data_IF_008083383454
#
_entry.id   IF_008083383454
#
_cell.length_a   1.000
_cell.length_b   1.000
_cell.length_c   1.000
_cell.angle_alpha   90.00
_cell.angle_beta   90.00
_cell.angle_gamma   90.00
#
_symmetry.space_group_name_H-M   'P 1'
#
loop_
_entity.id
_entity.type
_entity.pdbx_description
1 polymer ?
#
# COMPACT_ATOMS: atom_id res chain seq x y z
N UNK A 1 2.14 5.01 -19.53
CA UNK A 1 0.56 5.39 -20.00
C UNK A 1 -0.66 4.71 -19.66
N UNK A 2 -0.49 3.54 -20.87
CA UNK A 2 -2.05 2.82 -21.08
C UNK A 2 -2.12 2.17 -19.24
N UNK A 3 -0.69 1.36 -18.71
CA UNK A 3 -1.22 0.61 -17.59
C UNK A 3 -1.24 1.80 -16.34
N UNK A 4 -0.99 3.29 -16.10
CA UNK A 4 -1.56 3.99 -15.73
C UNK A 4 -2.95 4.19 -15.47
N UNK A 5 -3.55 4.47 -16.97
CA UNK A 5 -4.89 4.83 -16.95
C UNK A 5 -5.95 3.65 -17.28
N UNK A 6 -5.20 2.70 -17.13
CA UNK A 6 -5.95 0.94 -16.88
C UNK A 6 -5.78 0.69 -15.60
N UNK A 7 -5.52 1.32 -14.38
CA UNK A 7 -5.75 1.45 -13.37
C UNK A 7 -7.37 2.01 -12.82
N UNK A 8 -8.06 2.65 -13.32
CA UNK A 8 -9.82 2.80 -13.14
C UNK A 8 -10.74 1.59 -13.76
N UNK A 9 -10.24 0.76 -13.90
CA UNK A 9 -10.93 -0.53 -14.37
C UNK A 9 -10.11 -1.82 -13.60
N UNK A 10 -9.19 -1.46 -12.60
CA UNK A 10 -9.04 -2.56 -11.72
C UNK A 10 -10.21 -3.00 -10.56
N UNK A 11 -11.13 -1.99 -10.32
CA UNK A 11 -12.27 -2.90 -9.72
C UNK A 11 -12.75 -4.14 -10.03
N UNK A 12 -12.48 -3.75 -11.47
CA UNK A 12 -13.57 -5.12 -12.68
C UNK A 12 -12.64 -6.05 -12.73
N UNK A 13 -10.90 -6.21 -12.92
CA UNK A 13 -10.39 -6.90 -13.21
C UNK A 13 -9.48 -8.09 -11.87
N UNK A 14 -9.65 -6.80 -10.46
CA UNK A 14 -9.64 -7.40 -9.11
C UNK A 14 -10.04 -7.50 -8.32
N UNK A 15 -11.36 -6.69 -8.14
CA UNK A 15 -11.65 -6.90 -6.82
C UNK A 15 -11.85 -6.44 -5.49
N UNK A 16 -11.83 -7.68 -4.92
CA UNK A 16 -11.41 -6.83 -3.65
C UNK A 16 -9.54 -6.59 -3.44
N UNK A 17 -9.08 -6.87 -4.50
CA UNK A 17 -7.50 -6.56 -4.31
C UNK A 17 -7.56 -5.21 -5.56
N UNK A 18 -8.14 -4.54 -5.68
CA UNK A 18 -8.11 -3.56 -6.75
C UNK A 18 -7.28 -2.30 -6.27
N UNK A 19 -7.74 -1.99 -5.05
CA UNK A 19 -7.03 -0.61 -4.56
C UNK A 19 -5.57 -1.61 -4.69
N UNK A 20 -5.22 -2.79 -4.34
CA UNK A 20 -3.79 -3.21 -4.16
C UNK A 20 -3.12 -3.02 -5.07
N UNK A 21 -4.15 -3.52 -6.19
CA UNK A 21 -3.07 -3.44 -7.58
C UNK A 21 -2.77 -1.95 -7.94
N UNK A 22 -3.82 -0.81 -7.71
CA UNK A 22 -3.64 -0.09 -7.87
C UNK A 22 -2.52 1.20 -7.39
N UNK A 23 -2.59 0.68 -5.85
CA UNK A 23 -1.11 1.39 -5.10
C UNK A 23 0.30 0.83 -5.48
N UNK A 24 0.26 -0.48 -5.23
CA UNK A 24 1.48 -0.82 -6.60
C UNK A 24 2.14 -0.84 -7.50
N UNK A 25 1.27 -0.62 -8.52
CA UNK A 25 0.82 -0.16 -9.66
C UNK A 25 1.63 1.58 -9.34
N UNK A 26 0.78 2.41 -9.01
CA UNK A 26 1.90 3.72 -8.53
C UNK A 26 2.50 3.75 -8.31
N UNK A 27 2.94 3.20 -7.06
CA UNK A 27 4.75 3.10 -6.16
C UNK A 27 5.53 2.61 -7.21
N UNK A 28 5.31 1.13 -8.29
CA UNK A 28 5.99 0.85 -8.75
C UNK A 28 6.41 1.62 -10.24
N UNK A 29 5.40 2.29 -10.42
CA UNK A 29 5.83 3.63 -11.72
C UNK A 29 6.61 4.53 -11.08
N UNK A 30 6.99 4.83 -10.01
CA UNK A 30 7.78 5.93 -9.54
C UNK A 30 9.06 5.54 -9.14
N UNK A 31 9.43 3.87 -9.02
CA UNK A 31 10.34 2.91 -8.70
C UNK A 31 11.21 3.52 -10.63
N UNK A 32 9.94 3.11 -11.21
CA UNK A 32 10.57 3.07 -12.49
C UNK A 32 11.74 4.36 -12.82
N UNK A 33 10.97 5.31 -12.31
CA UNK A 33 11.51 6.75 -12.80
C UNK A 33 13.16 6.66 -12.11
N UNK A 34 13.18 6.42 -11.31
CA UNK A 34 14.89 6.10 -10.53
C UNK A 34 15.31 4.90 -11.60
N UNK A 35 14.90 4.28 -12.37
CA UNK A 35 16.29 3.51 -13.00
C UNK A 35 17.07 4.25 -13.94
N UNK A 36 16.90 5.57 -14.18
CA UNK A 36 17.61 6.41 -14.39
C UNK A 36 18.98 6.38 -14.32
N UNK A 37 19.31 5.67 -12.77
CA UNK A 37 21.00 5.36 -12.31
C UNK A 37 21.50 4.49 -13.17
N UNK A 38 20.82 3.65 -13.99
CA UNK A 38 21.35 2.92 -14.57
C UNK A 38 21.75 3.03 -15.75
N UNK A 39 21.48 4.53 -16.27
CA UNK A 39 22.16 5.28 -17.17
C UNK A 39 23.64 5.74 -17.03
N UNK A 40 23.78 6.40 -15.72
CA UNK A 40 24.88 6.33 -15.20
C UNK A 40 25.89 5.30 -15.11
N UNK A 41 25.40 4.06 -14.65
CA UNK A 41 26.27 2.72 -14.25
C UNK A 41 26.23 2.52 -16.32
N UNK A 42 25.30 2.46 -17.20
CA UNK A 42 25.71 2.14 -18.46
C UNK A 42 26.87 3.23 -19.01
N UNK A 43 26.78 4.45 -19.00
CA UNK A 43 27.40 5.45 -19.29
C UNK A 43 29.15 5.43 -18.89
N UNK A 44 29.03 5.14 -17.95
CA UNK A 44 30.23 4.43 -17.25
C UNK A 44 31.10 3.75 -17.74
N UNK A 45 30.34 2.31 -18.17
CA UNK A 45 31.46 1.35 -18.81
C UNK A 45 31.76 1.89 -20.28
N UNK A 46 31.08 2.98 -20.90
CA UNK A 46 32.08 3.78 -21.88
C UNK A 46 32.68 4.78 -22.19
N UNK A 47 32.27 5.78 -20.99
CA UNK A 47 33.27 7.25 -21.19
C UNK A 47 34.10 7.40 -19.72
N UNK A 48 35.29 7.28 -19.45
CA UNK A 48 36.06 7.20 -18.62
C UNK A 48 36.08 8.65 -18.06
N UNK A 49 35.68 9.53 -18.56
CA UNK A 49 35.60 11.34 -18.25
C UNK A 49 34.45 11.99 -18.15
N UNK A 50 32.93 11.32 -17.93
CA UNK A 50 31.91 11.87 -17.94
C UNK A 50 31.07 11.66 -16.29
N UNK A 51 30.51 12.34 -16.34
CA UNK A 51 29.63 12.50 -14.62
C UNK A 51 30.23 11.69 -13.50
N UNK A 52 30.94 12.23 -12.44
CA UNK A 52 31.78 11.39 -11.40
C UNK A 52 31.12 11.09 -10.28
N UNK A 53 30.33 10.28 -10.28
CA UNK A 53 29.75 8.99 -8.75
C UNK A 53 30.98 8.05 -8.76
N UNK A 54 31.41 8.21 -7.50
CA UNK A 54 32.62 7.15 -7.38
C UNK A 54 32.08 5.88 -7.27
N UNK A 55 33.33 4.55 -7.43
CA UNK A 55 32.34 3.56 -8.05
C UNK A 55 31.79 3.57 -6.80
N UNK A 56 32.24 3.52 -5.15
CA UNK A 56 31.19 2.84 -4.07
C UNK A 56 29.96 3.62 -4.04
N UNK A 57 29.85 5.15 -4.80
CA UNK A 57 28.99 5.77 -4.98
C UNK A 57 27.70 4.93 -5.84
N UNK A 58 28.09 4.61 -6.46
CA UNK A 58 27.79 3.66 -7.83
C UNK A 58 27.08 2.66 -7.38
N UNK A 59 27.98 1.98 -6.76
CA UNK A 59 27.75 0.35 -6.03
C UNK A 59 26.62 0.94 -5.26
N UNK A 60 26.94 1.51 -4.44
CA UNK A 60 25.91 1.69 -3.65
C UNK A 60 24.30 2.37 -3.99
N UNK A 61 24.09 2.94 -5.10
CA UNK A 61 22.89 3.17 -5.97
C UNK A 61 22.65 2.03 -6.22
N UNK A 62 23.39 1.57 -7.62
CA UNK A 62 22.49 0.36 -7.90
C UNK A 62 22.06 -0.77 -6.48
N UNK A 63 22.81 -0.98 -5.62
CA UNK A 63 22.21 -2.07 -4.50
C UNK A 63 21.40 -1.36 -4.35
N UNK A 64 21.53 -0.48 -3.51
CA UNK A 64 20.09 0.15 -2.89
C UNK A 64 18.35 0.05 -3.92
N UNK A 65 19.19 -0.22 -4.87
CA UNK A 65 17.48 -0.19 -6.10
C UNK A 65 17.50 -1.42 -6.66
N UNK A 66 18.64 -2.34 -6.27
CA UNK A 66 18.14 -4.00 -7.89
C UNK A 66 18.85 -4.59 -6.76
N UNK A 67 19.68 -4.25 -5.95
CA UNK A 67 20.02 -5.46 -4.55
C UNK A 67 21.84 -5.54 -5.34
N UNK A 68 21.92 -6.41 -4.41
CA UNK A 68 23.19 -6.76 -4.54
C UNK A 68 24.01 -7.81 -6.02
N UNK A 69 24.58 -7.60 -6.97
CA UNK A 69 25.09 -8.22 -7.82
C UNK A 69 24.09 -8.28 -9.41
N UNK A 70 22.93 -7.69 -8.81
CA UNK A 70 21.79 -7.98 -9.77
C UNK A 70 22.03 -7.70 -11.31
N UNK A 71 22.47 -6.24 -11.69
CA UNK A 71 23.06 -6.14 -12.76
C UNK A 71 23.96 -7.47 -13.74
N UNK A 72 24.74 -8.04 -12.87
CA UNK A 72 25.16 -9.22 -13.33
C UNK A 72 24.01 -10.43 -14.07
N UNK A 73 23.06 -10.58 -13.23
CA UNK A 73 21.72 -11.16 -13.87
C UNK A 73 20.97 -10.29 -15.10
N UNK A 74 20.84 -9.16 -14.95
CA UNK A 74 20.46 -8.18 -16.09
C UNK A 74 21.50 -8.07 -17.22
N UNK A 75 21.16 -9.50 -18.27
CA UNK A 75 21.59 -9.02 -19.32
C UNK A 75 21.07 -7.85 -20.24
N UNK A 76 20.02 -7.86 -20.49
CA UNK A 76 19.54 -6.83 -21.04
C UNK A 76 20.51 -5.31 -21.19
N UNK A 77 20.69 -4.79 -19.82
CA UNK A 77 22.04 -3.79 -19.51
C UNK A 77 22.86 -3.85 -20.84
N UNK A 78 23.40 -4.99 -21.09
CA UNK A 78 25.19 -4.91 -22.09
C UNK A 78 24.27 -5.52 -23.44
N UNK A 79 22.82 -5.93 -23.77
CA UNK A 79 22.53 -6.12 -25.44
C UNK A 79 21.93 -4.77 -25.43
N UNK A 80 20.89 -3.67 -25.13
CA UNK A 80 20.31 -2.61 -25.10
C UNK A 80 20.95 -1.34 -24.44
N UNK A 81 22.01 -0.96 -24.35
CA UNK A 81 22.55 -0.24 -23.99
C UNK A 81 21.28 1.61 -24.05
N UNK A 82 20.97 2.38 -22.79
CA UNK A 82 20.02 3.21 -22.99
C UNK A 82 18.53 3.04 -22.68
N UNK A 83 18.44 1.35 -22.61
CA UNK A 83 17.10 1.43 -22.55
C UNK A 83 16.21 2.03 -21.28
N UNK A 84 17.14 1.46 -20.07
CA UNK A 84 16.43 1.88 -18.92
C UNK A 84 16.33 3.50 -18.61
N UNK A 85 17.55 4.03 -19.44
CA UNK A 85 16.88 5.68 -19.64
C UNK A 85 15.44 6.05 -20.23
N UNK A 86 15.45 5.49 -21.34
CA UNK A 86 13.90 5.60 -21.69
C UNK A 86 13.03 4.68 -21.51
N UNK A 87 12.48 3.87 -20.37
CA UNK A 87 12.21 3.49 -19.40
C UNK A 87 11.60 5.24 -18.45
N UNK A 88 12.80 5.35 -17.93
CA UNK A 88 13.12 6.64 -17.15
C UNK A 88 11.94 7.89 -17.40
N UNK A 89 12.65 8.49 -18.71
CA UNK A 89 11.78 9.50 -19.72
C UNK A 89 10.35 9.44 -19.74
N UNK A 90 10.21 8.20 -20.55
CA UNK A 90 8.80 7.65 -20.76
C UNK A 90 7.81 7.81 -19.58
N UNK A 91 8.22 7.35 -18.27
CA UNK A 91 7.32 7.22 -17.37
C UNK A 91 7.36 8.90 -16.49
N UNK A 92 8.46 9.47 -16.50
CA UNK A 92 8.09 10.90 -16.21
C UNK A 92 7.07 11.61 -17.39
N UNK A 93 6.84 11.11 -18.93
CA UNK A 93 5.36 11.62 -19.06
C UNK A 93 4.40 10.68 -18.85
N UNK A 94 4.48 9.47 -18.52
CA UNK A 94 3.05 8.71 -18.25
C UNK A 94 3.00 9.10 -16.88
N UNK A 95 3.60 9.61 -15.87
CA UNK A 95 3.18 9.90 -14.57
C UNK A 95 2.27 11.47 -15.04
N UNK A 96 2.69 12.71 -15.80
CA UNK A 96 2.27 13.79 -16.02
C UNK A 96 0.73 13.55 -16.71
N UNK A 97 0.29 12.58 -18.01
CA UNK A 97 -0.39 12.59 -18.48
C UNK A 97 -1.53 11.18 -17.37
N UNK A 98 -0.93 10.64 -16.37
CA UNK A 98 -1.64 10.55 -15.53
C UNK A 98 -2.47 11.50 -14.35
N UNK A 99 -1.79 12.42 -14.41
CA UNK A 99 -2.21 13.32 -13.07
C UNK A 99 -3.31 14.25 -13.78
N UNK A 100 -3.23 14.79 -15.52
CA UNK A 100 -4.05 15.33 -16.07
C UNK A 100 -5.32 14.23 -15.81
N UNK A 101 -5.08 12.65 -15.93
CA UNK A 101 -6.27 11.81 -16.41
C UNK A 101 -7.05 12.06 -14.66
N UNK A 102 -6.25 12.13 -13.63
CA UNK A 102 -6.90 11.84 -12.04
C UNK A 102 -7.49 12.90 -12.27
N UNK A 103 -7.37 14.59 -12.96
CA UNK A 103 -8.03 15.79 -13.29
C UNK A 103 -9.45 15.69 -13.89
N UNK A 104 -8.81 15.13 -15.24
CA UNK A 104 -10.34 14.61 -16.15
C UNK A 104 -9.63 13.86 -17.01
N UNK A 105 -10.93 12.67 -17.15
CA UNK A 105 -10.47 10.96 -17.07
C UNK A 105 -10.42 11.57 -18.85
N UNK A 106 -11.17 12.09 -19.57
CA UNK A 106 -11.07 12.50 -21.02
C UNK A 106 -9.87 13.23 -21.38
N UNK A 107 -9.49 14.06 -20.49
CA UNK A 107 -7.95 14.82 -20.83
C UNK A 107 -6.99 14.18 -20.94
N UNK A 108 -6.98 13.10 -20.04
CA UNK A 108 -5.43 11.97 -19.86
C UNK A 108 -5.62 10.97 -20.83
N UNK A 109 -7.12 10.44 -21.19
CA UNK A 109 -7.21 9.74 -22.44
C UNK A 109 -7.03 10.26 -23.80
N UNK A 110 -7.58 11.44 -23.60
CA UNK A 110 -6.72 11.97 -25.24
C UNK A 110 -5.43 12.41 -24.94
N UNK A 111 -4.97 12.49 -24.26
CA UNK A 111 -2.97 12.92 -24.28
C UNK A 111 -2.49 11.28 -24.29
N UNK A 112 -2.85 10.58 -24.17
CA UNK A 112 -2.59 8.93 -24.20
C UNK A 112 -2.58 8.85 -26.06
N UNK A 113 -3.89 8.98 -26.77
CA UNK A 113 -3.96 8.56 -27.79
C UNK A 113 -2.85 9.68 -28.78
N UNK A 114 -3.04 10.77 -28.59
CA UNK A 114 -1.81 12.30 -28.89
C UNK A 114 -0.29 11.32 -29.11
N UNK A 115 -0.08 10.85 -27.46
CA UNK A 115 1.73 10.24 -27.85
C UNK A 115 1.42 9.17 -28.57
N UNK A 116 0.25 8.43 -29.00
CA UNK A 116 0.04 6.88 -29.81
C UNK A 116 0.34 7.31 -31.25
N UNK A 117 -0.29 9.07 -31.78
CA UNK A 117 0.12 9.20 -32.76
C UNK A 117 1.57 9.56 -33.15
N UNK A 118 2.40 10.13 -31.81
CA UNK A 118 3.67 10.37 -32.24
C UNK A 118 4.57 9.32 -32.72
N UNK A 119 4.12 8.42 -33.70
CA UNK A 119 5.31 7.14 -33.81
C UNK A 119 6.33 7.28 -34.97
N UNK A 120 7.71 7.51 -34.04
CA UNK A 120 8.85 7.88 -34.80
C UNK A 120 9.54 9.08 -34.67
N UNK A 121 8.58 9.71 -33.37
CA UNK A 121 9.34 11.41 -33.00
C UNK A 121 10.33 10.97 -31.48
N UNK A 122 10.80 11.75 -31.19
CA UNK A 122 12.40 11.61 -30.69
C UNK A 122 11.51 12.23 -29.23
N UNK A 123 11.52 11.78 -27.53
CA UNK A 123 11.25 12.00 -26.54
C UNK A 123 11.16 13.60 -26.30
N UNK A 124 11.63 14.58 -26.57
CA UNK A 124 11.47 16.19 -26.81
C UNK A 124 10.04 16.56 -27.51
N UNK A 125 10.41 16.42 -28.78
CA UNK A 125 9.14 16.46 -29.34
C UNK A 125 7.84 15.66 -29.51
N UNK A 126 7.48 14.14 -28.89
CA UNK A 126 6.60 13.73 -27.98
C UNK A 126 6.25 14.79 -26.91
N UNK A 127 6.57 14.89 -25.94
CA UNK A 127 6.79 15.59 -24.70
C UNK A 127 6.40 17.32 -24.90
N UNK A 128 6.81 18.32 -26.16
CA UNK A 128 6.33 19.04 -26.63
C UNK A 128 5.14 19.22 -27.42
N UNK A 129 4.93 18.01 -28.22
CA UNK A 129 3.44 18.21 -28.83
C UNK A 129 2.19 17.84 -27.54
N UNK A 130 2.96 16.78 -26.43
CA UNK A 130 1.29 17.00 -25.30
C UNK A 130 1.71 18.09 -24.82
N UNK A 131 2.61 19.11 -24.18
CA UNK A 131 2.56 20.03 -23.72
C UNK A 131 2.64 19.63 -22.28
N UNK A 132 3.95 18.88 -22.08
CA UNK A 132 4.70 18.53 -20.79
C UNK A 132 5.31 18.78 -20.75
N UNK A 133 6.12 18.87 -19.56
CA UNK A 133 7.27 19.46 -18.53
C UNK A 133 8.29 18.46 -19.19
N UNK A 134 9.22 18.39 -19.35
CA UNK A 134 10.63 18.01 -19.88
C UNK A 134 11.44 17.25 -18.99
N UNK A 135 11.93 15.98 -19.03
CA UNK A 135 12.64 15.57 -17.95
C UNK A 135 14.26 16.40 -17.78
N UNK A 136 14.34 17.29 -19.10
CA UNK A 136 16.13 17.91 -19.30
C UNK A 136 15.74 19.50 -18.17
N UNK A 137 14.19 19.52 -18.30
CA UNK A 137 14.45 21.07 -17.22
C UNK A 137 14.92 20.88 -16.28
N UNK A 138 15.27 22.14 -15.52
CA UNK A 138 16.10 22.67 -14.81
C UNK A 138 15.74 21.89 -13.41
N UNK A 139 13.81 22.39 -13.25
CA UNK A 139 12.72 21.80 -12.13
C UNK A 139 12.27 20.69 -12.41
N UNK A 140 12.53 19.86 -13.15
CA UNK A 140 12.07 18.71 -13.72
C UNK A 140 11.59 17.67 -12.14
N UNK A 141 12.83 17.05 -11.43
CA UNK A 141 13.21 16.65 -10.01
C UNK A 141 11.63 17.31 -9.39
N UNK A 142 12.02 18.46 -9.25
CA UNK A 142 10.61 19.35 -7.73
C UNK A 142 9.23 19.10 -8.47
N UNK A 143 9.13 19.02 -9.86
CA UNK A 143 7.74 18.91 -10.55
C UNK A 143 7.69 17.68 -10.25
N UNK A 144 8.35 16.62 -10.44
CA UNK A 144 7.67 15.32 -10.80
C UNK A 144 7.38 14.55 -9.15
N UNK A 145 8.27 15.40 -8.61
CA UNK A 145 8.05 15.01 -6.72
C UNK A 145 6.69 15.69 -6.32
N UNK A 146 6.67 16.93 -6.49
CA UNK A 146 4.95 17.72 -6.29
C UNK A 146 4.13 16.76 -6.55
N UNK A 147 4.05 16.45 -7.99
CA UNK A 147 3.26 16.20 -8.80
C UNK A 147 2.62 14.72 -8.13
N UNK A 148 3.95 13.78 -7.93
CA UNK A 148 3.51 12.38 -7.24
C UNK A 148 3.20 12.59 -6.18
N UNK A 149 3.06 13.53 -5.10
CA UNK A 149 2.92 13.60 -3.60
C UNK A 149 1.54 13.68 -3.36
N UNK A 150 1.11 14.54 -4.65
CA UNK A 150 -0.03 15.17 -4.66
C UNK A 150 -1.15 14.26 -5.31
N UNK A 151 -0.95 13.31 -6.13
CA UNK A 151 -1.35 12.05 -6.47
C UNK A 151 -1.24 11.13 -4.73
N UNK A 152 -0.58 11.09 -4.26
CA UNK A 152 -0.74 10.19 -3.36
C UNK A 152 -1.61 10.25 -2.31
N UNK A 153 -1.60 11.98 -2.02
CA UNK A 153 -2.11 12.67 -0.87
C UNK A 153 -3.46 12.71 -1.27
N UNK A 154 -3.58 12.77 -2.89
CA UNK A 154 -5.46 13.14 -3.12
C UNK A 154 -5.82 11.45 -2.50
N UNK A 155 -5.19 10.35 -3.50
CA UNK A 155 -5.71 9.03 -3.48
C UNK A 155 -5.86 7.97 -2.28
N UNK A 156 -4.45 8.40 -1.23
CA UNK A 156 -4.25 7.42 -0.46
C UNK A 156 -3.51 8.46 0.86
N UNK A 157 -4.11 9.79 1.08
CA UNK A 157 -3.98 10.76 2.26
C UNK A 157 -2.45 10.65 2.94
N UNK A 158 -2.14 10.30 2.28
CA UNK A 158 -0.06 10.21 2.48
C UNK A 158 0.85 11.49 1.24
N UNK A 159 2.02 10.76 1.90
CA UNK A 159 3.24 11.12 0.65
C UNK A 159 3.85 10.34 0.05
N UNK A 160 4.52 10.27 -0.94
CA UNK A 160 5.30 9.01 -1.80
C UNK A 160 6.12 8.45 -0.89
N UNK A 161 6.98 9.73 0.04
CA UNK A 161 7.87 8.56 0.97
C UNK A 161 7.47 7.61 1.68
N UNK A 162 6.29 8.12 2.38
CA UNK A 162 5.31 7.05 3.01
C UNK A 162 5.32 5.92 2.48
N UNK A 163 4.67 6.14 1.33
CA UNK A 163 4.09 5.11 -0.01
C UNK A 163 5.16 4.25 -0.07
N UNK A 164 6.09 4.50 -0.64
CA UNK A 164 7.31 3.79 -0.79
C UNK A 164 7.73 2.82 0.68
N UNK A 165 7.82 3.35 1.47
CA UNK A 165 8.21 2.67 2.63
C UNK A 165 7.16 1.60 3.12
N UNK A 166 5.78 1.97 2.60
CA UNK A 166 4.93 1.09 2.75
C UNK A 166 5.09 -0.68 1.55
N UNK A 167 5.46 0.01 0.43
CA UNK A 167 5.55 -0.66 -0.75
C UNK A 167 6.90 -1.39 -0.36
N UNK A 168 7.77 -1.01 0.31
CA UNK A 168 8.97 -1.46 0.66
C UNK A 168 8.90 -2.47 1.63
N UNK A 169 8.19 -2.17 2.80
CA UNK A 169 7.96 -2.97 4.06
C UNK A 169 6.54 -4.07 3.59
N UNK A 170 6.11 -3.46 2.58
CA UNK A 170 4.56 -4.75 2.18
C UNK A 170 3.42 -4.29 3.02
N UNK A 171 3.51 -3.22 3.46
CA UNK A 171 2.64 -2.53 4.78
C UNK A 171 1.36 -1.63 3.78
N UNK A 172 0.75 -2.65 2.58
CA UNK A 172 -0.30 -2.11 1.19
C UNK A 172 -1.43 -1.89 1.71
N UNK A 173 -1.62 -0.53 1.64
CA UNK A 173 -2.48 0.43 1.28
C UNK A 173 -4.37 0.19 0.74
N UNK A 174 -4.25 -0.55 1.16
CA UNK A 174 -6.33 -1.37 1.22
C UNK A 174 -7.09 0.72 1.43
N UNK A 175 -8.11 0.42 0.63
CA UNK A 175 -9.34 1.92 0.70
C UNK A 175 -9.74 1.24 2.21
N UNK A 176 -9.81 1.70 3.27
CA UNK A 176 -10.17 1.23 4.57
C UNK A 176 -11.12 2.41 5.00
N UNK A 177 -12.40 2.84 5.23
CA UNK A 177 -13.15 3.53 5.76
C UNK A 177 -13.79 3.49 7.29
N UNK A 178 -13.20 4.30 8.07
CA UNK A 178 -13.53 4.39 9.62
C UNK A 178 -15.00 4.02 9.78
N UNK A 179 -15.67 3.12 10.24
CA UNK A 179 -17.00 3.02 11.01
C UNK A 179 -17.47 2.75 11.86
N UNK A 180 -18.57 3.30 12.36
CA UNK A 180 -18.83 2.95 14.04
C UNK A 180 -20.02 2.13 13.51
N UNK A 181 -19.51 0.87 14.24
CA UNK A 181 -20.24 -0.72 14.21
C UNK A 181 -21.37 -0.84 15.75
N UNK A 182 -22.21 -0.80 15.86
CA UNK A 182 -23.36 -1.24 16.68
C UNK A 182 -22.70 -2.92 16.80
N UNK A 183 -22.65 -3.21 17.82
CA UNK A 183 -22.42 -4.18 18.42
C UNK A 183 -23.45 -5.15 19.80
N UNK A 184 -23.61 -6.22 20.03
CA UNK A 184 -24.24 -6.71 21.17
C UNK A 184 -23.62 -7.90 21.74
N UNK A 185 -22.94 -8.23 23.17
CA UNK A 185 -22.31 -9.30 23.14
C UNK A 185 -23.76 -10.46 24.28
N UNK A 186 -23.75 -11.64 23.59
CA UNK A 186 -24.44 -12.23 24.46
C UNK A 186 -26.42 -11.62 24.75
N UNK A 187 -26.64 -11.32 23.59
CA UNK A 187 -27.43 -10.28 23.87
C UNK A 187 -28.09 -9.42 24.85
N UNK A 188 -26.41 -8.60 25.16
CA UNK A 188 -27.06 -7.32 26.37
C UNK A 188 -26.76 -6.33 25.44
N UNK A 189 -26.76 -5.20 26.07
CA UNK A 189 -26.72 -4.05 26.23
C UNK A 189 -26.26 -3.25 24.39
N UNK A 190 -26.46 -2.79 23.34
CA UNK A 190 -25.76 -2.79 22.18
C UNK A 190 -24.83 -1.61 22.21
N UNK A 191 -23.50 -1.91 22.33
CA UNK A 191 -22.24 -0.49 22.25
C UNK A 191 -21.80 -0.41 20.66
N UNK A 192 -21.09 0.38 21.00
CA UNK A 192 -20.59 0.53 19.97
C UNK A 192 -18.89 0.73 19.67
N UNK A 193 -18.16 0.15 18.22
CA UNK A 193 -17.35 -0.04 18.20
C UNK A 193 -16.90 0.07 17.12
N UNK A 194 -15.15 0.88 17.46
CA UNK A 194 -15.05 1.56 16.05
C UNK A 194 -14.36 0.05 14.90
N UNK A 195 -14.79 0.29 13.77
CA UNK A 195 -14.71 -0.52 13.48
C UNK A 195 -13.86 0.22 11.65
N UNK A 196 -13.24 -0.75 10.71
CA UNK A 196 -12.37 -0.10 9.84
C UNK A 196 -13.05 -1.14 8.56
N UNK A 197 -14.22 -0.47 7.64
CA UNK A 197 -14.82 -0.80 6.53
C UNK A 197 -13.60 -1.77 5.50
N UNK A 198 -13.45 -2.68 5.09
CA UNK A 198 -12.52 -2.62 3.73
C UNK A 198 -13.84 -4.07 2.57
N UNK A 199 -14.35 -3.30 1.42
CA UNK A 199 -15.02 -4.39 0.61
C UNK A 199 -16.19 -4.85 1.61
N UNK A 200 -17.12 -4.18 2.07
CA UNK A 200 -17.99 -4.37 2.79
C UNK A 200 -18.32 -5.13 3.94
N UNK A 201 -16.72 -5.59 4.49
CA UNK A 201 -16.55 -6.09 5.58
C UNK A 201 -15.88 -5.51 6.62
N UNK A 202 -16.25 -5.72 8.20
CA UNK A 202 -15.57 -5.24 9.35
C UNK A 202 -14.25 -5.63 9.65
N UNK A 203 -13.10 -4.88 10.08
CA UNK A 203 -12.11 -4.94 10.58
C UNK A 203 -12.04 -4.68 11.80
N UNK A 204 -11.17 -4.47 13.15
CA UNK A 204 -11.89 -4.40 13.82
C UNK A 204 -10.23 -4.33 14.81
N UNK A 205 -9.58 -3.55 15.96
CA UNK A 205 -8.57 -3.17 16.43
C UNK A 205 -8.75 -4.67 17.53
N UNK A 206 -7.73 -5.51 17.41
CA UNK A 206 -7.66 -6.73 17.82
C UNK A 206 -8.20 -5.95 19.89
N UNK A 207 -7.09 -5.04 20.36
CA UNK A 207 -7.36 -4.71 21.66
C UNK A 207 -9.02 -4.24 21.92
N UNK A 208 -9.75 -3.42 21.33
CA UNK A 208 -11.41 -3.23 21.38
C UNK A 208 -11.79 -4.31 21.57
N UNK A 209 -11.53 -5.26 20.63
CA UNK A 209 -12.45 -7.13 20.86
C UNK A 209 -12.32 -7.32 21.98
N UNK A 210 -10.99 -6.95 22.49
CA UNK A 210 -10.27 -7.63 24.04
C UNK A 210 -11.07 -7.02 24.73
N UNK A 211 -11.27 -5.80 25.16
CA UNK A 211 -12.05 -4.68 25.96
C UNK A 211 -13.55 -4.94 25.76
N UNK A 212 -13.86 -5.27 24.75
CA UNK A 212 -15.57 -5.59 24.75
C UNK A 212 -15.82 -6.99 25.23
N UNK A 213 -14.90 -8.25 25.26
CA UNK A 213 -15.12 -9.09 25.72
C UNK A 213 -14.48 -9.73 27.18
N UNK A 214 -14.45 -8.53 27.27
CA UNK A 214 -13.41 -8.99 28.99
C UNK A 214 -14.81 -9.11 29.94
N UNK A 215 -14.43 -10.29 31.00
CA UNK A 215 -15.29 -10.47 32.06
C UNK A 215 -16.26 -11.64 31.17
N UNK A 216 -16.19 -12.18 29.83
CA UNK A 216 -16.98 -12.99 29.51
C UNK A 216 -16.28 -14.46 29.52
N UNK A 217 -16.75 -15.45 28.82
CA UNK A 217 -15.98 -16.97 28.36
C UNK A 217 -14.91 -17.01 27.97
N UNK A 218 -15.15 -16.02 26.96
CA UNK A 218 -13.89 -15.66 25.35
C UNK A 218 -13.34 -14.55 25.50
N UNK A 219 -13.26 -14.13 27.11
CA UNK A 219 -12.46 -13.05 27.29
C UNK A 219 -10.62 -13.53 27.00
N UNK A 220 -9.71 -12.66 26.54
CA UNK A 220 -8.53 -12.52 26.42
C UNK A 220 -7.49 -11.42 26.56
N UNK A 221 -6.56 -11.34 26.55
CA UNK A 221 -5.59 -10.68 26.81
C UNK A 221 -4.92 -10.48 25.36
N UNK A 222 -3.93 -9.28 24.76
CA UNK A 222 -3.06 -9.41 23.69
C UNK A 222 -1.66 -8.75 24.16
N UNK A 223 -0.76 -9.75 23.73
CA UNK A 223 0.82 -9.64 23.59
C UNK A 223 1.09 -9.54 22.66
N UNK A 224 1.87 -8.22 22.34
CA UNK A 224 3.01 -8.16 21.42
C UNK A 224 4.20 -8.73 21.51
N UNK A 225 4.73 -8.93 20.39
CA UNK A 225 6.39 -9.20 20.07
C UNK A 225 7.36 -8.37 19.19
N UNK A 226 7.81 -7.18 19.37
CA UNK A 226 7.88 -6.02 18.71
C UNK A 226 9.12 -6.94 18.07
N UNK A 227 9.93 -7.85 18.43
CA UNK A 227 11.19 -8.28 17.77
C UNK A 227 10.80 -9.11 16.21
N UNK A 228 10.30 -10.14 16.78
CA UNK A 228 9.71 -10.96 15.36
C UNK A 228 7.98 -10.80 15.08
N UNK A 229 7.44 -9.35 15.29
CA UNK A 229 6.52 -8.83 15.12
C UNK A 229 5.06 -10.20 15.48
N UNK A 230 4.91 -10.44 16.49
CA UNK A 230 4.21 -11.56 17.09
C UNK A 230 2.86 -11.19 17.94
N UNK A 231 1.94 -11.24 17.24
CA UNK A 231 0.83 -11.14 18.00
C UNK A 231 0.28 -12.50 18.68
N UNK A 232 -0.01 -12.20 19.77
CA UNK A 232 -0.32 -13.49 21.07
C UNK A 232 -1.23 -13.33 21.54
N UNK A 233 -2.81 -13.39 21.27
CA UNK A 233 -4.04 -13.91 21.69
C UNK A 233 -3.89 -14.50 23.17
N UNK A 234 -4.01 -14.15 24.08
CA UNK A 234 -3.77 -14.90 25.48
C UNK A 234 -5.88 -15.54 25.98
N UNK A 235 -6.26 -16.36 25.80
CA UNK A 235 -7.58 -16.90 26.28
C UNK A 235 -7.63 -17.25 27.36
N UNK A 236 -8.37 -16.43 28.19
CA UNK A 236 -8.94 -16.33 29.31
C UNK A 236 -8.12 -15.91 30.55
N UNK A 237 -7.41 -14.80 29.79
CA UNK A 237 -6.93 -13.71 30.50
C UNK A 237 -7.66 -12.34 30.58
N UNK A 238 -8.06 -12.06 31.47
CA UNK A 238 -8.94 -10.52 31.39
C UNK A 238 -8.10 -9.50 30.53
N UNK A 239 -8.66 -8.63 30.07
CA UNK A 239 -8.31 -7.88 29.45
C UNK A 239 -7.46 -6.68 30.17
N UNK A 240 -6.09 -6.11 29.60
CA UNK A 240 -5.67 -5.37 30.45
C UNK A 240 -5.38 -3.82 29.32
N UNK A 241 -6.20 -2.86 30.03
CA UNK A 241 -6.05 -1.37 28.99
C UNK A 241 -4.34 -1.18 28.97
N UNK A 242 -4.10 -0.50 28.04
CA UNK A 242 -3.16 0.26 27.79
C UNK A 242 -3.19 2.10 27.27
N UNK A 243 -2.07 3.09 27.57
CA UNK A 243 -2.09 4.35 27.16
C UNK A 243 -2.69 4.39 25.64
N UNK A 244 -2.63 3.06 25.16
CA UNK A 244 -2.87 4.09 23.37
C UNK A 244 -3.98 3.07 23.42
N UNK A 245 -5.07 2.68 23.99
CA UNK A 245 -6.44 2.27 23.71
C UNK A 245 -7.00 3.51 23.46
N UNK A 246 -7.94 3.69 22.59
CA UNK A 246 -8.80 4.86 22.34
C UNK A 246 -9.84 4.64 21.78
N UNK A 247 -10.94 4.66 21.75
CA UNK A 247 -12.64 5.04 21.82
C UNK A 247 -13.22 6.02 20.44
N UNK A 248 -11.99 6.75 20.17
CA UNK A 248 -12.24 8.09 19.09
C UNK A 248 -11.92 7.40 17.82
N UNK A 249 -13.02 7.34 16.98
CA UNK A 249 -13.09 7.75 15.30
C UNK A 249 -11.80 8.24 14.89
N UNK A 250 -10.76 7.66 14.60
CA UNK A 250 -9.35 8.42 13.88
C UNK A 250 -9.63 8.40 12.18
N UNK A 251 -9.30 9.48 11.74
CA UNK A 251 -9.62 9.48 10.06
C UNK A 251 -8.56 8.55 9.71
N UNK A 252 -8.71 7.94 8.52
CA UNK A 252 -7.82 6.80 8.34
C UNK A 252 -6.49 7.31 7.69
N UNK A 253 -5.11 7.27 8.45
CA UNK A 253 -4.28 7.99 8.09
C UNK A 253 -3.36 7.14 7.09
N UNK A 254 -3.43 5.41 7.78
CA UNK A 254 -2.61 4.54 7.25
C UNK A 254 -3.49 3.50 7.43
N UNK A 255 -3.24 2.51 6.22
CA UNK A 255 -3.99 1.08 6.52
C UNK A 255 -3.74 0.38 5.22
N UNK A 256 -3.90 -1.06 5.73
CA UNK A 256 -2.68 -1.71 5.04
C UNK A 256 -2.98 -3.24 5.26
N UNK A 257 -2.31 -4.16 4.45
CA UNK A 257 -2.22 -5.71 4.75
C UNK A 257 -0.18 -5.51 4.93
N UNK A 258 0.27 -5.67 5.87
CA UNK A 258 1.69 -6.16 6.24
C UNK A 258 2.55 -7.46 5.48
N UNK A 259 3.34 -7.19 4.86
CA UNK A 259 3.75 -8.14 3.86
C UNK A 259 3.70 -9.56 4.61
N UNK A 260 3.47 -10.56 3.77
CA UNK A 260 3.50 -11.83 4.66
C UNK A 260 3.97 -12.28 5.01
N UNK A 261 4.64 -12.84 6.37
CA UNK A 261 6.00 -12.58 7.20
C UNK A 261 5.60 -12.23 8.20
N UNK A 262 5.78 -10.49 8.37
CA UNK A 262 6.04 -9.67 9.53
C UNK A 262 4.94 -9.27 10.55
N UNK A 263 3.99 -10.33 10.24
CA UNK A 263 3.15 -10.50 11.58
C UNK A 263 2.36 -12.16 11.71
N UNK A 264 2.68 -12.41 12.87
CA UNK A 264 2.46 -14.15 12.91
C UNK A 264 0.85 -13.67 14.39
N UNK A 265 -0.22 -14.46 13.76
CA UNK A 265 -1.15 -14.76 14.81
C UNK A 265 -0.54 -15.92 15.82
N UNK A 266 -0.71 -15.93 16.65
CA UNK A 266 -0.89 -16.71 18.06
C UNK A 266 -1.96 -16.64 18.31
N UNK A 267 -2.07 -18.02 19.02
CA UNK A 267 -3.70 -18.21 20.50
C UNK A 267 -2.63 -19.39 21.22
N UNK A 268 -2.86 -18.56 22.49
CA UNK A 268 -1.89 -19.48 23.85
C UNK A 268 -0.11 -19.61 23.13
N UNK A 269 0.51 -18.99 22.39
CA UNK A 269 1.46 -19.71 21.98
C UNK A 269 1.62 -19.88 20.99
N UNK A 270 0.70 -20.61 20.48
CA UNK A 270 0.46 -21.65 18.74
C UNK A 270 0.46 -20.55 17.87
N UNK A 271 1.11 -21.02 16.75
CA UNK A 271 1.04 -20.45 15.78
C UNK A 271 -0.67 -20.62 14.97
N UNK A 272 -1.09 -19.61 14.61
CA UNK A 272 -2.68 -19.54 13.97
C UNK A 272 -2.22 -19.26 12.72
N UNK A 273 -2.63 -20.07 11.24
CA UNK A 273 -3.26 -19.57 10.07
C UNK A 273 -4.32 -18.43 9.92
N UNK A 274 -4.07 -17.20 9.45
CA UNK A 274 -5.48 -16.83 9.88
C UNK A 274 -4.72 -16.04 8.18
N UNK A 275 -6.05 -16.01 7.82
CA UNK A 275 -5.98 -14.72 6.80
C UNK A 275 -7.07 -12.75 7.04
N UNK A 276 -6.60 -12.28 6.65
CA UNK A 276 -7.66 -10.89 6.72
C UNK A 276 -6.95 -10.23 8.38
N UNK A 277 -6.20 -10.15 8.74
CA UNK A 277 -5.11 -9.28 9.33
C UNK A 277 -4.70 -7.85 8.17
N UNK A 278 -5.22 -6.48 8.51
CA UNK A 278 -4.96 -5.41 8.41
C UNK A 278 -4.25 -4.55 9.80
N UNK A 279 -3.48 -3.60 9.00
CA UNK A 279 -3.06 -2.30 9.84
C UNK A 279 -3.62 -1.32 9.40
N UNK A 280 -4.07 -0.45 10.43
CA UNK A 280 -4.98 1.35 10.91
C UNK A 280 -4.23 1.81 11.40
N UNK A 281 -4.14 3.08 10.91
CA UNK A 281 -3.33 3.99 11.94
C UNK A 281 -2.63 3.38 13.18
N UNK A 282 -1.63 2.37 12.74
CA UNK A 282 -0.83 1.64 13.85
C UNK A 282 -1.51 0.69 14.48
N UNK A 283 -2.55 0.35 14.27
CA UNK A 283 -3.46 -1.05 15.34
C UNK A 283 -3.52 -2.26 14.37
N UNK A 284 -3.29 -3.67 14.98
CA UNK A 284 -3.77 -4.35 14.23
C UNK A 284 -5.28 -4.65 14.47
N UNK A 285 -5.89 -5.05 12.78
CA UNK A 285 -7.15 -5.01 12.83
C UNK A 285 -7.33 -5.93 11.93
N UNK A 286 -8.50 -6.71 12.85
CA UNK A 286 -8.89 -8.59 12.07
C UNK A 286 -10.07 -8.41 11.62
N UNK A 287 -10.66 -9.41 10.63
CA UNK A 287 -11.63 -9.62 9.94
C UNK A 287 -12.51 -10.53 11.12
N UNK A 288 -13.73 -9.50 11.35
CA UNK A 288 -14.16 -10.12 12.87
C UNK A 288 -14.91 -11.14 12.35
N UNK A 289 -15.44 -11.79 11.22
CA UNK A 289 -16.12 -13.00 11.32
C UNK A 289 -14.80 -13.68 10.90
N UNK A 290 -13.45 -13.85 10.13
CA UNK A 290 -12.60 -14.57 10.09
C UNK A 290 -12.23 -14.91 11.09
N UNK A 291 -12.21 -13.92 12.48
CA UNK A 291 -11.81 -14.33 13.53
C UNK A 291 -12.75 -15.62 14.56
N UNK A 292 -13.73 -15.43 14.59
CA UNK A 292 -15.14 -16.49 14.56
C UNK A 292 -14.99 -17.78 13.82
N UNK A 293 -14.60 -17.93 12.14
CA UNK A 293 -15.08 -18.99 11.62
C UNK A 293 -13.77 -19.92 11.41
N UNK A 294 -12.21 -18.93 11.83
CA UNK A 294 -11.11 -19.63 12.51
C UNK A 294 -11.26 -20.01 13.93
N UNK A 295 -12.11 -20.02 14.95
CA UNK A 295 -12.25 -20.43 16.32
C UNK A 295 -10.76 -19.74 17.04
N UNK A 296 -10.59 -18.40 16.75
CA UNK A 296 -9.69 -17.96 17.07
C UNK A 296 -9.64 -17.56 18.99
N UNK A 297 -10.90 -16.96 18.92
CA UNK A 297 -11.50 -16.41 19.95
C UNK A 297 -12.44 -17.26 20.98
N UNK A 298 -13.07 -18.32 20.21
CA UNK A 298 -14.18 -19.50 20.83
C UNK A 298 -15.47 -18.30 21.09
N UNK A 299 -15.85 -17.46 19.67
CA UNK A 299 -16.86 -16.52 19.54
C UNK A 299 -17.77 -16.77 17.95
N UNK A 300 -19.04 -17.16 18.29
CA UNK A 300 -19.59 -17.08 16.95
C UNK A 300 -19.80 -15.26 16.76
N UNK A 301 -20.24 -15.10 15.24
CA UNK A 301 -20.60 -13.54 14.72
C UNK A 301 -22.25 -13.79 13.93
N UNK A 302 -22.67 -13.12 14.41
CA UNK A 302 -24.12 -12.75 13.13
C UNK A 302 -24.49 -11.43 13.32
N UNK A 303 -25.41 -11.24 12.37
CA UNK A 303 -26.07 -10.29 12.14
C UNK A 303 -27.22 -10.16 12.00
N UNK A 304 -27.65 -8.89 12.43
CA UNK A 304 -29.26 -8.27 12.36
C UNK A 304 -29.66 -6.63 11.79
N UNK A 305 -30.09 -7.44 10.31
CA UNK A 305 -30.59 -6.72 9.59
C UNK A 305 -31.25 -5.34 10.01
N UNK A 306 -32.13 -5.74 10.83
CA UNK A 306 -33.36 -4.52 11.00
C UNK A 306 -32.78 -3.88 12.22
N UNK A 307 -31.75 -3.56 12.77
CA UNK A 307 -31.17 -3.57 13.83
C UNK A 307 -29.49 -2.51 13.65
N UNK A 308 -29.32 -3.33 12.42
CA UNK A 308 -27.81 -3.17 11.92
C UNK A 308 -26.87 -3.51 13.13
N UNK A 309 -27.33 -4.53 13.93
CA UNK A 309 -26.48 -5.22 14.76
C UNK A 309 -26.05 -6.01 14.37
N UNK A 310 -24.18 -5.98 14.98
CA UNK A 310 -23.64 -7.13 14.73
C UNK A 310 -23.91 -7.82 16.14
N UNK A 311 -24.17 -9.36 16.08
CA UNK A 311 -24.18 -10.08 17.17
C UNK A 311 -22.79 -11.06 17.63
N UNK A 312 -22.64 -10.66 18.92
CA UNK A 312 -21.51 -12.07 19.27
C UNK A 312 -21.71 -12.81 20.35
N UNK A 313 -21.71 -14.22 20.31
CA UNK A 313 -22.31 -15.15 21.11
C UNK A 313 -20.04 -15.96 21.70
N UNK A 314 -20.25 -15.78 23.16
CA UNK A 314 -19.17 -16.29 23.57
C UNK A 314 -19.52 -17.77 24.28
N UNK A 315 -18.55 -18.25 23.48
CA UNK A 315 -18.63 -20.27 23.61
C UNK A 315 -17.93 -20.60 25.00
#
# INVERSE_FOLDING_TARGET
MFELIATDYYDEIYGDNAGAMKFDTLVSCFQIVTSATMAYFENSLYNDNVLKMSDEDLDKALTNQFGEEWYKTCQFCFTNPGTYLGYSLTMFNAIQVYDIFLKDKQAGIDKYFEACDCEGDTYEEVTEKLGLVSAFDDNAAEYLKSITNDIFKTEYGIDYDTALDYFENGTYLGKVFPTEQKVSVNGGETQKLIAYNRGGFNYIKIRDLAKLLNGTSSQFDVEYDETVGKINIVTGKPYTANENDTDEIAEVKTAGQKAAGTYSLCRNGENVRFGGMIFVNGYNCFLLRGLAENKVLGINVDYDEETNTVLIYTE
#
